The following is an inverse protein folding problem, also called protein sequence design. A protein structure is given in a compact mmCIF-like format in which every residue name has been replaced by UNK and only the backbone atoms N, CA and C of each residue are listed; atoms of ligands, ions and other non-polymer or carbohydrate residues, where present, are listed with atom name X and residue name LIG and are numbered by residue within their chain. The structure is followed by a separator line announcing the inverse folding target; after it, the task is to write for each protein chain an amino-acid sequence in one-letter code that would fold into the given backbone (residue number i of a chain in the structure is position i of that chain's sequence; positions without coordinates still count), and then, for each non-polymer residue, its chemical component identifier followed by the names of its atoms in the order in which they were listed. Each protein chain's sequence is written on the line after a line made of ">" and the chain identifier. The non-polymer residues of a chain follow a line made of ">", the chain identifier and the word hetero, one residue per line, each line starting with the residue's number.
data_IF_485705202920
#
_entry.id   IF_485705202920
#
_cell.length_a   1.000
_cell.length_b   1.000
_cell.length_c   1.000
_cell.angle_alpha   90.00
_cell.angle_beta   90.00
_cell.angle_gamma   90.00
#
_symmetry.space_group_name_H-M   'P 1'
#
loop_
_entity.id
_entity.type
_entity.pdbx_description
1 polymer ?
#
# COMPACT_ATOMS: atom_id res chain seq x y z
N UNK A 1 0.55 14.72 -21.01
CA UNK A 1 1.50 13.76 -21.25
C UNK A 1 2.13 12.58 -20.90
N UNK A 2 1.36 11.69 -20.11
CA UNK A 2 1.55 11.10 -19.21
C UNK A 2 2.78 9.75 -19.78
N UNK A 3 4.29 9.28 -19.60
CA UNK A 3 5.12 8.35 -19.96
C UNK A 3 4.79 7.69 -19.30
N UNK A 4 4.66 6.19 -19.60
CA UNK A 4 4.83 4.91 -19.01
C UNK A 4 5.98 4.31 -18.22
N UNK A 5 6.22 4.36 -16.65
CA UNK A 5 7.43 3.53 -15.84
C UNK A 5 6.50 2.45 -15.64
N UNK A 6 7.06 1.05 -16.09
CA UNK A 6 7.01 -0.02 -15.52
C UNK A 6 6.98 -0.87 -14.05
N UNK A 7 5.99 -1.54 -13.66
CA UNK A 7 6.27 -2.97 -12.80
C UNK A 7 6.71 -2.44 -11.29
N UNK A 8 5.80 -1.83 -10.37
CA UNK A 8 5.64 -2.08 -9.13
C UNK A 8 4.63 -2.66 -7.90
N UNK A 9 5.84 -3.83 -7.33
CA UNK A 9 5.12 -4.95 -6.93
C UNK A 9 4.60 -4.44 -5.29
N UNK A 10 3.96 -5.52 -4.30
CA UNK A 10 3.28 -6.04 -4.81
C UNK A 10 1.79 -6.51 -3.49
N UNK A 11 1.82 -5.21 -2.97
CA UNK A 11 0.10 -5.19 -2.32
C UNK A 11 -0.84 -4.28 -2.84
N UNK A 12 0.25 -2.96 -3.30
CA UNK A 12 -0.71 -2.37 -4.02
C UNK A 12 -0.83 -2.88 -5.55
N UNK A 13 0.05 -4.14 -5.55
CA UNK A 13 0.41 -4.75 -6.98
C UNK A 13 -1.14 -5.79 -7.42
N UNK A 14 -1.75 -6.69 -6.18
CA UNK A 14 -2.79 -7.52 -5.87
C UNK A 14 -3.87 -6.72 -6.81
N UNK A 15 -4.23 -5.57 -6.54
CA UNK A 15 -5.40 -5.05 -7.03
C UNK A 15 -5.18 -4.28 -8.17
N UNK A 16 -4.28 -4.26 -8.44
CA UNK A 16 -3.48 -3.52 -9.93
C UNK A 16 -3.14 -4.76 -10.61
N UNK A 17 -3.20 -5.75 -10.63
CA UNK A 17 -3.07 -7.11 -11.37
C UNK A 17 -4.07 -7.50 -12.69
N UNK A 18 -4.84 -6.07 -12.89
CA UNK A 18 -5.90 -5.99 -13.68
C UNK A 18 -5.56 -5.01 -14.74
N UNK A 19 -4.01 -4.97 -14.52
CA UNK A 19 -3.11 -4.24 -15.74
C UNK A 19 -2.97 -4.95 -16.94
N UNK A 20 -3.59 -5.90 -17.30
CA UNK A 20 -3.21 -6.68 -18.85
C UNK A 20 -4.33 -6.38 -19.90
N UNK A 21 -5.32 -5.40 -19.85
CA UNK A 21 -6.59 -5.41 -20.77
C UNK A 21 -7.11 -4.58 -20.64
N UNK A 22 -6.99 -2.89 -20.13
CA UNK A 22 -7.65 -2.19 -19.93
C UNK A 22 -6.84 -0.82 -19.88
N UNK A 23 -6.30 -0.07 -20.89
CA UNK A 23 -5.82 1.57 -20.82
C UNK A 23 -6.71 2.39 -20.82
N UNK A 24 -7.76 2.06 -21.82
CA UNK A 24 -8.75 2.42 -22.32
C UNK A 24 -10.63 3.02 -21.49
N UNK A 25 -10.52 2.34 -20.23
CA UNK A 25 -11.67 1.89 -20.00
C UNK A 25 -11.98 3.19 -18.22
N UNK A 26 -12.47 4.43 -18.65
CA UNK A 26 -13.16 5.25 -17.58
C UNK A 26 -13.34 5.16 -16.09
N UNK A 27 -13.98 3.51 -15.85
CA UNK A 27 -14.37 2.79 -15.09
C UNK A 27 -12.83 2.14 -14.20
N UNK A 28 -11.75 2.06 -14.68
CA UNK A 28 -10.48 2.07 -14.01
C UNK A 28 -9.55 2.47 -13.47
N UNK A 29 -9.93 3.71 -14.44
CA UNK A 29 -9.86 5.19 -13.75
C UNK A 29 -10.02 5.51 -12.66
N UNK A 30 -11.88 5.56 -12.30
CA UNK A 30 -12.54 5.96 -11.52
C UNK A 30 -11.91 4.71 -10.26
N UNK A 31 -12.13 4.02 -10.48
CA UNK A 31 -11.29 2.74 -9.47
C UNK A 31 -10.28 3.28 -8.92
N UNK A 32 -9.06 3.18 -9.81
CA UNK A 32 -7.79 3.55 -9.68
C UNK A 32 -7.90 5.21 -8.35
N UNK A 33 -8.88 6.12 -8.84
CA UNK A 33 -8.95 7.16 -7.98
C UNK A 33 -9.27 7.13 -6.75
N UNK A 34 -10.80 6.04 -6.38
CA UNK A 34 -10.83 6.08 -5.19
C UNK A 34 -10.49 4.99 -4.27
N UNK A 35 -9.40 3.97 -4.88
CA UNK A 35 -8.80 3.06 -4.25
C UNK A 35 -7.67 3.72 -3.60
N UNK A 36 -6.96 4.82 -4.84
CA UNK A 36 -5.50 5.05 -3.99
C UNK A 36 -5.12 6.71 -4.73
N UNK A 37 -5.85 6.95 -5.86
CA UNK A 37 -5.33 8.28 -6.08
C UNK A 37 -6.07 9.49 -6.08
N UNK A 38 -7.25 9.56 -4.60
CA UNK A 38 -7.84 10.42 -3.94
C UNK A 38 -6.83 10.95 -2.94
N UNK A 39 -6.59 9.86 -2.66
CA UNK A 39 -5.20 10.25 -1.59
C UNK A 39 -4.17 10.85 -2.04
N UNK A 40 -3.32 10.64 -2.73
CA UNK A 40 -2.27 11.13 -3.46
C UNK A 40 -2.54 12.75 -3.68
N UNK A 41 -3.99 12.89 -4.26
CA UNK A 41 -4.34 14.06 -4.97
C UNK A 41 -4.61 15.12 -4.08
N UNK A 42 -5.08 13.97 -1.97
CA UNK A 42 -5.23 15.14 -1.06
C UNK A 42 -4.78 14.52 0.25
N UNK A 43 -2.86 14.37 0.17
CA UNK A 43 -2.20 13.84 1.15
C UNK A 43 -2.98 13.78 2.66
N UNK A 44 -2.98 15.05 2.93
CA UNK A 44 -3.62 15.66 4.39
C UNK A 44 -4.78 15.83 4.62
N UNK A 45 -6.05 15.16 3.49
CA UNK A 45 -7.34 14.87 4.05
C UNK A 45 -7.61 13.49 4.70
N UNK A 46 -7.25 13.93 5.91
CA UNK A 46 -7.54 12.51 7.62
C UNK A 46 -8.76 11.57 7.06
N UNK A 47 -10.02 12.22 6.63
CA UNK A 47 -11.26 11.46 6.02
C UNK A 47 -11.06 10.44 4.72
N UNK A 48 -10.08 10.99 3.96
CA UNK A 48 -9.85 10.18 2.76
C UNK A 48 -8.29 9.45 2.53
N UNK A 49 -7.76 9.27 3.46
CA UNK A 49 -6.38 8.36 3.82
C UNK A 49 -6.51 7.08 3.65
N UNK A 50 -7.59 6.44 4.88
CA UNK A 50 -7.81 5.06 4.94
C UNK A 50 -8.87 4.21 4.08
N UNK A 51 -8.75 3.36 4.18
CA UNK A 51 -9.77 2.57 3.10
C UNK A 51 -11.13 2.50 4.13
N UNK A 52 -11.96 2.41 3.25
CA UNK A 52 -13.86 2.38 4.12
C UNK A 52 -13.47 0.80 4.57
N UNK A 53 -13.94 0.91 6.06
CA UNK A 53 -14.37 0.31 6.89
C UNK A 53 -15.79 -1.36 6.22
N UNK A 54 -16.74 -0.05 5.82
CA UNK A 54 -17.68 -0.85 5.45
C UNK A 54 -17.41 -1.74 3.44
N UNK A 55 -16.00 -0.85 2.99
CA UNK A 55 -15.67 -1.68 1.49
C UNK A 55 -14.67 -2.51 2.44
N UNK A 56 -13.86 -2.36 2.96
CA UNK A 56 -13.24 -3.92 3.58
C UNK A 56 -14.10 -4.96 3.99
N UNK A 57 -15.06 -4.77 4.84
CA UNK A 57 -15.71 -5.63 5.20
C UNK A 57 -16.86 -6.49 4.14
N UNK A 58 -16.91 -6.02 2.85
CA UNK A 58 -17.23 -6.74 1.50
C UNK A 58 -15.75 -7.97 1.24
N UNK A 59 -15.20 -6.88 0.94
CA UNK A 59 -13.98 -7.61 0.38
C UNK A 59 -13.46 -8.81 1.15
N UNK A 60 -13.68 -8.73 2.43
CA UNK A 60 -13.46 -9.94 3.57
C UNK A 60 -13.83 -11.07 2.94
N UNK A 61 -14.87 -11.47 2.58
CA UNK A 61 -16.05 -12.69 2.32
C UNK A 61 -15.11 -13.19 0.92
N UNK A 62 -14.59 -12.60 -0.12
CA UNK A 62 -14.21 -13.38 -0.94
C UNK A 62 -12.43 -13.49 -0.34
N UNK A 63 -11.83 -12.87 0.44
CA UNK A 63 -10.59 -13.35 1.28
C UNK A 63 -10.91 -14.03 2.05
N UNK A 64 -12.49 -14.62 2.64
CA UNK A 64 -11.77 -15.58 3.82
C UNK A 64 -11.95 -16.37 2.75
N UNK A 65 -12.74 -17.04 1.41
CA UNK A 65 -13.07 -18.06 0.87
C UNK A 65 -11.37 -17.92 0.12
N UNK A 66 -10.86 -17.77 -0.11
CA UNK A 66 -9.86 -17.65 -0.79
C UNK A 66 -8.83 -18.55 0.14
N UNK A 67 -8.64 -17.50 1.60
CA UNK A 67 -7.89 -18.51 2.28
C UNK A 67 -7.93 -19.74 2.96
N UNK A 68 -9.64 -19.91 3.19
CA UNK A 68 -10.60 -20.86 3.00
C UNK A 68 -10.02 -22.11 2.38
N UNK A 69 -9.55 -21.70 0.69
CA UNK A 69 -9.21 -22.93 0.04
C UNK A 69 -7.85 -23.23 -0.13
N UNK A 70 -6.97 -22.54 0.56
CA UNK A 70 -4.98 -23.18 0.62
C UNK A 70 -4.83 -23.83 2.18
N UNK A 71 -6.11 -23.34 3.21
CA UNK A 71 -5.78 -23.46 4.51
C UNK A 71 -6.89 -24.37 4.86
N UNK A 72 -6.34 -25.20 6.31
CA UNK A 72 -7.63 -26.13 6.82
C UNK A 72 -7.96 -25.96 7.60
N UNK A 73 -9.29 -26.03 7.56
CA UNK A 73 -10.58 -25.68 8.47
C UNK A 73 -10.01 -24.78 10.11
N UNK A 74 -9.09 -25.44 10.59
CA UNK A 74 -8.51 -25.05 11.67
C UNK A 74 -7.50 -24.24 11.47
N UNK A 75 -6.65 -24.24 10.38
CA UNK A 75 -5.78 -23.22 9.95
C UNK A 75 -6.36 -21.83 9.42
N UNK A 76 -7.90 -21.69 8.87
CA UNK A 76 -8.00 -20.48 8.34
C UNK A 76 -8.60 -19.45 9.42
N UNK A 77 -8.56 -19.12 10.49
CA UNK A 77 -9.40 -18.54 11.39
C UNK A 77 -8.33 -17.71 11.69
N UNK A 78 -7.00 -18.64 11.68
CA UNK A 78 -5.10 -18.09 12.65
C UNK A 78 -5.12 -17.14 11.27
N UNK A 79 -5.15 -17.75 9.74
CA UNK A 79 -4.20 -16.76 8.78
C UNK A 79 -5.10 -15.94 8.41
N UNK A 80 -6.51 -15.71 8.44
CA UNK A 80 -7.34 -14.83 8.14
C UNK A 80 -7.42 -13.64 9.36
N UNK A 81 -7.40 -14.24 10.51
CA UNK A 81 -7.09 -12.74 11.58
C UNK A 81 -6.17 -12.13 11.78
N UNK A 82 -4.88 -13.06 11.36
CA UNK A 82 -3.28 -12.60 11.20
C UNK A 82 -3.61 -11.50 10.14
N UNK A 83 -3.79 -12.12 8.85
CA UNK A 83 -3.54 -11.00 7.53
C UNK A 83 -5.08 -9.85 8.05
N UNK A 84 -6.21 -9.90 9.29
CA UNK A 84 -6.74 -8.89 9.21
C UNK A 84 -6.32 -7.76 10.15
N UNK A 85 -5.36 -8.59 11.45
CA UNK A 85 -4.79 -7.53 11.76
C UNK A 85 -3.69 -6.92 11.38
N UNK A 86 -2.41 -7.36 10.15
CA UNK A 86 -2.04 -7.02 9.23
C UNK A 86 -1.90 -5.62 9.01
N UNK A 87 -3.53 -5.85 8.09
CA UNK A 87 -4.48 -4.90 7.02
C UNK A 87 -4.30 -3.97 8.10
N UNK A 88 -5.48 -4.32 9.39
CA UNK A 88 -5.32 -3.14 10.63
C UNK A 88 -3.99 -2.40 10.79
N UNK A 89 -3.06 -2.81 11.36
CA UNK A 89 -1.58 -2.38 11.56
C UNK A 89 -0.99 -1.52 10.28
N UNK A 90 -1.06 -1.69 9.21
CA UNK A 90 -0.87 -1.16 7.96
C UNK A 90 -1.65 0.47 7.72
N UNK A 91 -2.81 0.24 7.94
CA UNK A 91 -3.41 1.70 8.05
C UNK A 91 -3.55 2.22 9.10
N UNK A 92 -3.77 1.74 10.49
CA UNK A 92 -3.44 2.84 11.07
C UNK A 92 -1.54 3.36 11.28
N UNK A 93 -0.54 2.23 10.38
CA UNK A 93 0.84 2.99 10.47
C UNK A 93 0.84 4.23 9.38
N UNK A 94 -0.12 3.96 8.33
CA UNK A 94 -0.23 4.63 6.99
C UNK A 94 -0.79 6.07 7.54
N UNK A 95 -1.95 5.99 8.68
CA UNK A 95 -2.57 7.42 9.00
C UNK A 95 -1.53 8.12 10.26
N UNK A 96 -0.23 7.43 10.78
CA UNK A 96 0.47 7.87 12.02
C UNK A 96 1.51 8.73 11.19
N UNK A 97 2.18 7.74 9.81
CA UNK A 97 2.59 8.68 9.00
C UNK A 97 2.98 9.66 8.35
N UNK A 98 1.46 10.23 8.28
CA UNK A 98 0.19 11.13 7.46
C UNK A 98 0.87 12.03 8.64
N UNK A 99 -0.27 11.81 9.89
CA UNK A 99 -0.91 12.62 10.57
C UNK A 99 -0.08 12.84 12.01
N UNK A 100 0.92 12.10 12.67
CA UNK A 100 1.75 11.77 13.92
C UNK A 100 3.01 12.26 13.20
N UNK A 101 3.65 12.70 14.74
CA UNK A 101 5.20 13.29 14.73
C UNK A 101 6.01 12.52 15.67
N UNK A 102 5.94 10.94 14.69
CA UNK A 102 7.29 10.10 15.40
C UNK A 102 8.30 10.74 15.57
N UNK A 103 8.83 10.40 17.02
CA UNK A 103 9.82 10.49 17.51
C UNK A 103 10.94 10.29 18.04
N UNK A 104 10.94 8.47 17.58
CA UNK A 104 11.75 7.10 17.64
C UNK A 104 12.09 7.45 15.88
N UNK A 105 13.47 6.59 15.75
CA UNK A 105 14.24 6.47 14.10
C UNK A 105 13.33 6.01 14.11
N UNK A 106 12.78 4.49 13.62
CA UNK A 106 12.15 3.37 12.83
C UNK A 106 11.11 4.54 11.81
N UNK A 107 9.59 5.23 13.08
CA UNK A 107 8.80 4.99 12.31
C UNK A 107 9.14 6.99 12.39
N UNK A 108 10.01 7.47 12.43
CA UNK A 108 10.35 8.65 11.70
C UNK A 108 11.29 8.70 10.20
N UNK A 109 11.89 7.52 10.18
CA UNK A 109 12.18 6.94 9.09
C UNK A 109 11.25 6.47 7.35
N UNK A 110 10.56 5.45 8.55
CA UNK A 110 9.27 5.37 7.44
C UNK A 110 8.17 6.46 7.50
N UNK A 111 8.26 7.51 8.20
CA UNK A 111 7.56 8.98 7.87
C UNK A 111 8.16 9.33 7.20
N UNK A 112 9.26 9.74 6.80
CA UNK A 112 10.44 10.16 5.82
C UNK A 112 10.16 9.44 4.47
N UNK A 113 10.23 8.40 4.28
CA UNK A 113 10.52 7.40 3.54
C UNK A 113 8.60 7.85 2.46
N UNK A 114 7.94 7.35 3.40
CA UNK A 114 6.59 7.58 2.70
C UNK A 114 5.91 9.34 2.09
N UNK A 115 6.36 10.30 2.75
CA UNK A 115 6.36 11.57 2.42
C UNK A 115 7.35 11.59 1.25
N UNK A 116 8.68 10.91 1.36
CA UNK A 116 9.00 10.84 -0.08
C UNK A 116 8.49 10.47 -1.09
N UNK A 117 7.79 9.42 -1.38
CA UNK A 117 6.57 8.55 -2.14
C UNK A 117 5.73 9.92 -2.32
N UNK A 118 4.99 10.25 -1.53
CA UNK A 118 3.81 11.22 -1.85
C UNK A 118 4.61 12.90 -3.14
N UNK A 119 5.41 13.00 -2.23
CA UNK A 119 5.99 14.29 -2.52
C UNK A 119 7.04 14.65 -3.86
N UNK A 120 7.64 13.36 -3.78
CA UNK A 120 9.15 13.41 -4.88
C UNK A 120 8.77 12.18 -5.99
N UNK A 121 8.77 11.06 -5.27
CA UNK A 121 8.86 10.25 -5.94
C UNK A 121 7.61 9.01 -6.21
N UNK A 122 6.71 9.11 -7.00
CA UNK A 122 5.83 8.47 -6.74
C UNK A 122 5.54 7.20 -6.78
N UNK A 123 6.55 7.04 -8.18
CA UNK A 123 7.13 5.76 -8.93
C UNK A 123 7.84 4.98 -7.97
N UNK A 124 8.35 5.36 -6.63
CA UNK A 124 9.17 4.17 -5.68
C UNK A 124 8.60 4.30 -4.48
N UNK A 125 9.36 3.56 -3.57
CA UNK A 125 8.60 3.49 -1.99
C UNK A 125 7.23 3.35 -1.94
N UNK A 126 7.17 2.21 -2.12
CA UNK A 126 5.70 1.93 -1.98
C UNK A 126 5.76 1.22 -0.37
N UNK A 127 6.31 0.78 0.42
CA UNK A 127 6.58 0.31 1.56
C UNK A 127 6.33 1.11 2.65
N UNK A 128 4.47 1.39 3.47
CA UNK A 128 4.07 1.67 4.44
C UNK A 128 4.71 1.26 5.66
N UNK A 129 4.67 -0.19 6.20
CA UNK A 129 5.43 -0.40 7.16
C UNK A 129 6.69 -0.96 7.26
N UNK A 130 7.22 -1.76 6.23
CA UNK A 130 8.72 -1.18 5.69
C UNK A 130 9.25 -1.42 4.53
N UNK A 131 10.22 -1.25 3.80
CA UNK A 131 10.79 -1.01 2.51
C UNK A 131 11.44 -2.45 2.21
N UNK A 132 11.65 -3.45 2.75
CA UNK A 132 11.79 -4.84 2.60
C UNK A 132 11.43 -5.08 1.15
N UNK A 133 9.91 -5.47 1.17
CA UNK A 133 9.63 -5.26 -0.60
C UNK A 133 10.02 -4.66 -1.20
N UNK A 134 10.65 -3.35 -1.32
CA UNK A 134 10.51 -2.03 -2.13
C UNK A 134 12.11 -2.62 -2.59
N UNK A 135 13.14 -3.50 -1.70
CA UNK A 135 14.38 -3.93 -2.07
C UNK A 135 14.26 -5.00 -2.61
N UNK A 136 13.38 -6.19 -2.27
CA UNK A 136 13.32 -7.49 -3.14
C UNK A 136 12.84 -6.80 -4.58
N UNK A 137 11.86 -5.97 -5.02
CA UNK A 137 11.10 -5.72 -6.20
C UNK A 137 12.23 -4.77 -6.94
N UNK A 138 12.97 -4.14 -6.55
CA UNK A 138 13.96 -3.04 -6.82
C UNK A 138 13.24 -1.67 -7.05
N UNK A 139 12.31 -1.47 -6.36
CA UNK A 139 11.38 -0.06 -6.28
C UNK A 139 11.59 0.63 -5.08
N UNK A 140 13.15 0.85 -4.48
CA UNK A 140 13.58 1.61 -3.42
C UNK A 140 13.93 3.19 -4.03
N UNK A 141 13.62 4.40 -3.35
CA UNK A 141 14.16 5.70 -3.90
C UNK A 141 15.90 5.41 -3.80
N UNK A 142 15.93 6.37 -4.54
CA UNK A 142 17.33 7.04 -4.89
C UNK A 142 18.35 7.58 -3.75
N UNK A 143 17.58 7.83 -3.01
CA UNK A 143 17.88 8.60 -1.07
C UNK A 143 18.31 7.56 -0.86
N UNK A 144 17.82 5.78 -0.40
CA UNK A 144 17.97 5.06 0.56
C UNK A 144 18.65 3.72 -0.17
N UNK A 145 19.14 4.11 -1.88
CA UNK A 145 20.06 3.15 -2.46
C UNK A 145 21.64 3.47 -2.25
N UNK A 146 21.93 4.44 -1.80
CA UNK A 146 22.85 5.19 -1.23
C UNK A 146 23.28 4.64 0.17
N UNK A 147 23.59 3.49 0.22
CA UNK A 147 24.37 2.98 2.10
C UNK A 147 25.23 3.70 2.20
N UNK A 148 25.05 4.20 3.63
CA UNK A 148 26.00 5.10 4.03
C UNK A 148 27.69 4.40 3.59
N UNK A 149 28.23 4.79 3.13
CA UNK A 149 29.56 4.20 3.00
C UNK A 149 30.24 5.39 3.59
N UNK A 150 30.25 5.25 5.13
CA UNK A 150 30.96 6.05 6.14
C UNK A 150 31.53 4.82 6.89
#
# INVERSE_FOLDING_TARGET
>A
MLRPSRWQCLIMSFLLLLRLSSMHCCRWNTAHYLLHGCHHKHPMDSLRLVFPPTATAILCFPFWNLVAFFATPSTTPALFGGGLLGYVMYDCTHYYLHHGQPSKDPAKHLKRYHLNHHFRIQDKGFGITSSLWDAVFGTLPPSMTSGKKN
#
